data_IF_974648002089
#
_entry.id   IF_974648002089
#
_cell.length_a   1.000
_cell.length_b   1.000
_cell.length_c   1.000
_cell.angle_alpha   90.00
_cell.angle_beta   90.00
_cell.angle_gamma   90.00
#
_symmetry.space_group_name_H-M   'P 1'
#
loop_
_entity.id
_entity.type
_entity.pdbx_description
1 polymer ?
#
# COMPACT_ATOMS: atom_id res chain seq x y z
N UNK A 1 -45.64 10.33 10.87
CA UNK A 1 -45.35 9.86 9.74
C UNK A 1 -44.06 10.76 9.95
N UNK A 2 -43.98 11.62 10.34
CA UNK A 2 -42.35 12.23 10.49
C UNK A 2 -41.56 11.51 11.18
N UNK A 3 -41.96 11.14 12.81
CA UNK A 3 -41.83 10.38 13.43
C UNK A 3 -40.73 8.78 12.96
N UNK A 4 -41.07 8.54 12.25
CA UNK A 4 -41.16 6.77 11.68
C UNK A 4 -40.52 7.23 10.87
N UNK A 5 -40.41 8.31 10.15
CA UNK A 5 -38.89 8.40 9.01
C UNK A 5 -37.89 8.89 9.58
N UNK A 6 -37.68 9.73 10.96
CA UNK A 6 -36.29 9.82 11.81
C UNK A 6 -35.81 8.47 12.44
N UNK A 7 -36.87 7.89 12.60
CA UNK A 7 -36.43 6.67 13.18
C UNK A 7 -35.72 5.65 11.90
N UNK A 8 -36.25 5.41 11.10
CA UNK A 8 -35.72 4.69 10.11
C UNK A 8 -34.23 5.30 9.88
N UNK A 9 -33.76 6.69 9.29
CA UNK A 9 -32.65 7.15 9.52
C UNK A 9 -31.64 7.34 10.05
N UNK A 10 -32.12 7.12 11.60
CA UNK A 10 -31.30 6.86 12.78
C UNK A 10 -30.85 5.35 12.91
N UNK A 11 -31.56 4.69 12.29
CA UNK A 11 -31.12 3.16 12.68
C UNK A 11 -30.15 2.83 11.11
N UNK A 12 -30.28 3.51 10.09
CA UNK A 12 -30.00 3.44 8.97
C UNK A 12 -28.23 3.65 9.34
N UNK A 13 -28.54 5.19 10.13
CA UNK A 13 -27.13 5.35 10.18
C UNK A 13 -26.07 5.00 11.35
N UNK A 14 -27.23 4.12 12.35
CA UNK A 14 -26.13 3.30 13.12
C UNK A 14 -25.82 1.92 12.48
N UNK A 15 -26.26 1.35 11.39
CA UNK A 15 -26.14 0.56 11.00
C UNK A 15 -24.76 0.78 9.84
N UNK A 16 -24.74 1.65 9.25
CA UNK A 16 -23.68 2.60 8.76
C UNK A 16 -22.50 2.27 9.72
N UNK A 17 -22.57 3.00 10.87
CA UNK A 17 -21.81 3.54 11.84
C UNK A 17 -20.92 2.16 12.21
N UNK A 18 -22.17 0.88 12.65
CA UNK A 18 -21.27 -0.39 13.14
C UNK A 18 -20.66 -1.13 11.85
N UNK A 19 -21.35 -0.79 10.71
CA UNK A 19 -20.28 -1.73 9.38
C UNK A 19 -19.33 -0.78 9.59
N UNK A 20 -19.03 0.36 9.32
CA UNK A 20 -17.90 0.96 8.82
C UNK A 20 -16.66 0.68 10.34
N UNK A 21 -17.66 0.20 11.28
CA UNK A 21 -16.35 -0.29 12.50
C UNK A 21 -16.15 -1.58 12.74
N UNK A 22 -16.75 -2.30 11.50
CA UNK A 22 -16.77 -4.18 11.62
C UNK A 22 -15.86 -4.07 10.77
N UNK A 23 -15.26 -3.40 10.08
CA UNK A 23 -13.96 -4.04 9.39
C UNK A 23 -12.81 -3.61 9.71
N UNK A 24 -12.56 -4.78 10.59
CA UNK A 24 -10.72 -5.04 11.16
C UNK A 24 -9.72 -5.49 9.45
N UNK A 25 -8.88 -4.22 9.43
CA UNK A 25 -8.02 -4.61 8.35
C UNK A 25 -6.86 -5.29 9.27
N UNK A 26 -7.24 -6.26 9.08
CA UNK A 26 -6.24 -7.86 9.79
C UNK A 26 -4.67 -7.04 9.34
N UNK A 27 -4.04 -6.58 10.61
CA UNK A 27 -2.87 -6.34 10.91
C UNK A 27 -2.07 -7.76 10.55
N UNK A 28 -1.35 -8.07 9.48
CA UNK A 28 -0.09 -8.97 9.56
C UNK A 28 0.36 -9.12 10.78
N UNK A 29 0.63 -10.62 11.40
CA UNK A 29 0.99 -10.60 12.35
C UNK A 29 2.79 -11.43 11.52
N UNK A 30 3.20 -11.09 12.39
CA UNK A 30 4.86 -11.67 12.48
C UNK A 30 4.89 -13.36 12.08
N UNK A 31 5.57 -13.88 11.41
CA UNK A 31 5.75 -15.45 11.32
C UNK A 31 4.12 -16.02 10.23
N UNK A 32 3.18 -14.74 9.60
CA UNK A 32 2.35 -15.04 9.05
C UNK A 32 3.06 -15.56 7.43
N UNK A 33 2.36 -15.64 6.90
CA UNK A 33 2.52 -15.88 5.33
C UNK A 33 2.23 -14.83 4.53
N UNK A 34 3.07 -14.35 3.85
CA UNK A 34 2.61 -12.77 3.10
C UNK A 34 2.18 -12.92 2.24
N UNK A 35 0.71 -12.15 1.68
CA UNK A 35 -0.43 -12.30 1.02
C UNK A 35 0.46 -12.15 -0.15
N UNK A 36 0.11 -12.84 -1.63
CA UNK A 36 0.51 -12.88 -2.84
C UNK A 36 -0.09 -11.91 -3.58
N UNK A 37 1.28 -10.80 -4.66
CA UNK A 37 0.71 -9.79 -5.46
C UNK A 37 1.17 -10.21 -6.62
N UNK A 38 0.34 -8.90 -7.62
CA UNK A 38 0.35 -9.42 -9.12
C UNK A 38 -0.11 -7.71 -9.27
N UNK A 39 1.19 -7.12 -9.58
CA UNK A 39 0.95 -5.22 -9.66
C UNK A 39 2.07 -5.03 -10.65
N UNK A 40 1.58 -4.53 -11.71
CA UNK A 40 2.58 -3.05 -12.56
C UNK A 40 3.11 -2.41 -11.88
N UNK A 41 4.34 -2.70 -12.43
CA UNK A 41 5.49 -1.37 -11.82
C UNK A 41 5.61 0.11 -12.69
N UNK A 42 6.41 1.03 -12.16
CA UNK A 42 6.51 2.39 -13.25
C UNK A 42 7.24 2.14 -14.22
N UNK A 43 7.62 0.85 -15.17
CA UNK A 43 8.13 0.89 -16.23
C UNK A 43 7.13 0.12 -16.88
N UNK A 44 5.49 -0.59 -16.47
CA UNK A 44 4.64 -1.04 -17.10
C UNK A 44 5.06 -2.28 -17.15
N UNK A 45 5.84 -3.09 -16.23
CA UNK A 45 6.00 -4.40 -15.95
C UNK A 45 5.27 -5.34 -15.22
N UNK A 46 4.68 -6.73 -15.15
CA UNK A 46 3.81 -6.84 -14.12
C UNK A 46 5.13 -7.80 -13.52
N UNK A 47 4.60 -7.29 -12.15
CA UNK A 47 5.43 -7.88 -10.92
C UNK A 47 5.11 -8.79 -10.27
N UNK A 48 5.20 -9.73 -10.00
CA UNK A 48 4.72 -11.12 -9.01
C UNK A 48 5.38 -11.34 -7.62
N UNK A 49 4.89 -11.84 -6.85
CA UNK A 49 5.80 -11.79 -5.22
C UNK A 49 6.40 -12.85 -5.11
N UNK A 50 6.35 -14.07 -6.55
CA UNK A 50 6.87 -14.93 -6.46
C UNK A 50 8.23 -14.68 -7.03
N UNK A 51 8.76 -13.50 -7.46
CA UNK A 51 9.76 -13.21 -8.26
C UNK A 51 10.86 -12.89 -7.34
N UNK A 52 10.30 -13.10 -5.99
CA UNK A 52 11.19 -12.25 -4.42
C UNK A 52 11.90 -13.41 -3.99
N UNK A 53 11.19 -14.60 -3.85
CA UNK A 53 11.42 -15.54 -3.05
C UNK A 53 12.78 -16.08 -3.43
N UNK A 54 13.14 -16.83 -1.78
CA UNK A 54 14.50 -16.90 -2.01
C UNK A 54 15.41 -15.90 -1.72
N UNK A 55 14.84 -14.36 -1.19
CA UNK A 55 15.64 -13.52 -0.69
C UNK A 55 14.64 -12.72 -0.04
N UNK A 56 15.53 -11.76 0.60
CA UNK A 56 14.95 -10.63 2.17
C UNK A 56 14.28 -9.42 0.65
N UNK A 57 12.81 -9.80 1.01
CA UNK A 57 11.87 -8.52 0.46
C UNK A 57 11.90 -7.75 1.53
N UNK A 58 12.07 -5.83 1.57
CA UNK A 58 11.52 -5.13 2.16
C UNK A 58 10.79 -4.43 1.03
N UNK A 59 9.20 -5.05 1.42
CA UNK A 59 8.05 -4.43 0.80
C UNK A 59 7.53 -3.22 1.79
N UNK A 60 7.44 -1.92 1.31
CA UNK A 60 6.93 -0.67 2.25
C UNK A 60 5.66 -0.17 1.70
N UNK A 61 4.68 -0.05 1.90
CA UNK A 61 3.64 1.23 1.58
C UNK A 61 3.28 2.24 1.67
N UNK A 62 2.76 3.23 1.30
CA UNK A 62 3.35 4.97 1.27
C UNK A 62 2.01 5.31 1.14
N UNK A 63 1.67 6.26 1.07
CA UNK A 63 0.48 7.42 1.20
C UNK A 63 0.00 7.52 -0.19
N UNK A 64 1.12 8.12 -0.79
CA UNK A 64 1.30 9.15 -2.08
C UNK A 64 2.43 9.44 -2.49
N UNK A 65 2.65 9.33 -3.73
CA UNK A 65 4.06 9.77 -4.74
C UNK A 65 3.76 11.52 -4.44
N UNK A 66 4.99 11.78 -4.87
CA UNK A 66 5.63 13.57 -4.36
C UNK A 66 5.22 14.35 -3.07
N UNK A 67 4.41 13.50 -2.34
CA UNK A 67 4.31 13.96 -0.54
C UNK A 67 5.83 13.65 -0.05
N UNK A 68 5.82 15.05 0.86
CA UNK A 68 7.11 15.05 1.55
C UNK A 68 7.76 13.86 2.33
N UNK A 69 6.78 13.20 2.89
CA UNK A 69 7.13 12.30 3.82
C UNK A 69 7.58 10.93 3.05
N UNK A 70 6.74 10.65 1.74
CA UNK A 70 7.26 9.83 0.92
C UNK A 70 8.39 9.93 0.34
N UNK A 71 8.80 11.31 0.31
CA UNK A 71 9.68 11.32 -1.05
C UNK A 71 11.08 10.72 0.11
N UNK A 72 11.09 11.45 1.33
CA UNK A 72 11.86 11.37 2.23
C UNK A 72 12.29 9.91 2.48
N UNK A 73 11.22 9.26 2.93
CA UNK A 73 11.36 7.58 2.63
C UNK A 73 11.85 6.64 1.12
N UNK A 74 11.45 7.66 0.71
CA UNK A 74 11.83 6.55 -0.79
C UNK A 74 13.48 6.95 -0.89
N UNK A 75 13.63 8.69 -1.20
CA UNK A 75 15.35 8.15 -1.30
C UNK A 75 16.24 7.93 -0.01
N UNK A 76 15.35 7.42 1.60
CA UNK A 76 16.17 6.94 1.93
C UNK A 76 16.67 5.41 1.53
N UNK A 77 15.69 4.92 1.06
CA UNK A 77 15.77 3.34 0.35
C UNK A 77 16.97 3.35 -1.22
N UNK A 78 16.62 4.62 -1.81
CA UNK A 78 17.70 4.97 -2.53
C UNK A 78 18.98 4.81 -2.08
N UNK A 79 19.20 5.86 -0.90
CA UNK A 79 20.70 5.70 -0.41
C UNK A 79 20.77 4.78 0.13
N UNK A 80 20.67 3.92 1.00
CA UNK A 80 20.70 2.49 1.40
C UNK A 80 20.59 1.29 0.11
N UNK A 81 20.07 1.55 -0.62
CA UNK A 81 19.90 0.19 -1.83
C UNK A 81 21.34 -0.64 -2.11
N UNK A 82 22.10 0.44 -2.16
CA UNK A 82 23.34 -0.62 -2.23
C UNK A 82 24.18 -1.56 -1.32
N UNK A 83 23.53 -1.32 0.14
CA UNK A 83 24.21 -1.74 1.55
C UNK A 83 22.77 -2.91 1.53
N UNK A 84 21.77 -2.53 1.33
CA UNK A 84 20.35 -3.78 0.93
C UNK A 84 20.89 -4.85 0.12
N UNK A 85 20.78 -4.62 -1.25
CA UNK A 85 21.40 -5.76 -1.94
C UNK A 85 22.87 -6.44 -1.80
N UNK A 86 23.56 -5.94 -0.99
CA UNK A 86 24.59 -6.75 -0.96
C UNK A 86 24.41 -7.81 0.44
N UNK A 87 23.26 -7.32 1.09
CA UNK A 87 23.11 -8.64 2.06
C UNK A 87 21.78 -9.31 1.28
N UNK A 88 21.15 -9.52 -0.08
CA UNK A 88 20.05 -10.05 -0.67
C UNK A 88 19.11 -9.37 -0.55
N UNK A 89 18.82 -8.46 0.30
CA UNK A 89 17.95 -7.92 0.12
C UNK A 89 17.24 -6.86 -1.02
N UNK A 90 16.11 -6.93 -1.58
CA UNK A 90 15.48 -6.49 -2.72
C UNK A 90 14.40 -5.23 -2.27
N UNK A 91 14.22 -4.10 -2.20
CA UNK A 91 12.83 -2.52 -1.89
C UNK A 91 12.17 -2.50 -3.17
N UNK A 92 10.52 -2.97 -2.88
CA UNK A 92 9.45 -2.42 -3.32
C UNK A 92 8.69 -1.79 -2.53
N UNK A 93 8.50 -0.45 -3.48
CA UNK A 93 7.40 0.27 -2.96
C UNK A 93 6.00 0.09 -3.57
N UNK A 94 4.86 0.03 -2.63
CA UNK A 94 3.54 0.02 -2.72
C UNK A 94 2.51 1.16 -2.69
N UNK A 95 1.36 2.00 -3.65
CA UNK A 95 1.10 2.71 -3.11
C UNK A 95 -0.22 2.91 -4.16
N UNK A 96 -1.43 3.41 -4.16
CA UNK A 96 -2.44 3.18 -4.88
C UNK A 96 -2.36 4.36 -6.34
N UNK A 97 -1.15 4.57 -6.49
CA UNK A 97 -0.76 5.85 -7.36
C UNK A 97 -0.77 5.16 -8.58
N UNK A 98 -0.88 5.76 -9.74
CA UNK A 98 -0.72 5.01 -10.95
C UNK A 98 0.88 4.58 -11.37
N UNK A 99 0.96 3.79 -12.32
CA UNK A 99 2.45 3.88 -13.11
C UNK A 99 2.48 4.46 -13.72
N UNK A 100 1.79 5.35 -14.15
CA UNK A 100 2.58 6.95 -14.62
C UNK A 100 3.12 7.61 -13.44
N UNK A 101 2.21 7.80 -12.48
CA UNK A 101 2.65 8.51 -11.84
C UNK A 101 4.05 7.85 -11.03
N UNK A 102 4.21 6.83 -11.17
CA UNK A 102 5.42 5.80 -10.53
C UNK A 102 6.60 6.33 -10.92
N UNK A 103 6.25 5.83 -12.65
CA UNK A 103 7.26 6.71 -13.34
C UNK A 103 7.84 7.80 -13.18
N UNK A 104 7.31 9.19 -12.92
CA UNK A 104 7.51 10.19 -12.91
C UNK A 104 8.20 10.46 -11.09
N UNK A 105 7.58 9.62 -10.87
CA UNK A 105 8.26 9.94 -9.51
C UNK A 105 9.40 8.87 -9.26
N UNK A 106 9.54 7.74 -9.76
CA UNK A 106 11.12 7.06 -9.62
C UNK A 106 12.11 7.66 -10.57
N UNK A 107 11.40 8.64 -11.65
CA UNK A 107 12.49 9.33 -12.55
C UNK A 107 12.82 10.43 -11.52
N UNK A 108 12.00 11.27 -11.33
CA UNK A 108 12.48 12.69 -10.56
C UNK A 108 13.93 12.63 -9.41
N UNK A 109 13.20 11.03 -8.86
CA UNK A 109 14.24 10.54 -7.69
C UNK A 109 15.56 9.56 -7.61
N UNK A 110 15.50 9.16 -8.80
CA UNK A 110 16.46 8.44 -9.77
C UNK A 110 16.11 7.08 -8.21
N UNK A 111 15.03 6.53 -8.32
CA UNK A 111 14.65 5.29 -7.45
C UNK A 111 14.84 4.24 -8.35
N UNK A 112 16.32 3.16 -7.57
CA UNK A 112 16.56 2.03 -8.49
C UNK A 112 15.73 0.78 -8.19
N UNK A 113 14.54 1.12 -7.57
CA UNK A 113 13.71 -0.25 -7.21
C UNK A 113 12.24 -0.14 -7.73
N UNK A 114 11.28 -0.92 -8.11
CA UNK A 114 10.45 -1.27 -8.35
C UNK A 114 9.50 -0.04 -7.19
N UNK A 115 8.87 0.90 -8.14
CA UNK A 115 6.94 0.88 -7.43
C UNK A 115 5.92 0.41 -7.82
N UNK A 116 5.18 -0.02 -7.45
CA UNK A 116 4.10 -0.71 -7.79
C UNK A 116 2.83 -0.17 -7.52
N UNK A 117 1.66 -0.32 -8.58
CA UNK A 117 0.46 0.56 -8.81
C UNK A 117 -0.85 -0.35 -8.26
N UNK A 118 -0.77 -0.01 -7.22
CA UNK A 118 -2.34 -0.87 -6.46
C UNK A 118 -3.65 0.25 -6.04
N UNK A 119 -3.81 0.63 -7.50
CA UNK A 119 -4.72 1.57 -8.14
C UNK A 119 -6.06 1.05 -7.08
N UNK A 120 -6.35 -0.33 -6.73
CA UNK A 120 -7.78 -0.65 -6.40
C UNK A 120 -7.43 -0.96 -4.24
N UNK A 121 -6.49 -0.49 -3.97
CA UNK A 121 -6.11 -0.69 -2.53
C UNK A 121 -6.28 -2.43 -2.04
N UNK A 122 -6.07 -3.16 -3.11
CA UNK A 122 -6.22 -4.92 -3.06
C UNK A 122 -5.35 -5.32 -1.89
N UNK A 123 -3.97 -5.28 -2.72
CA UNK A 123 -2.98 -5.48 -2.30
C UNK A 123 -2.91 -4.76 -0.77
N UNK A 124 -2.56 -3.32 -0.59
CA UNK A 124 -2.45 -3.03 0.35
C UNK A 124 -3.86 -3.19 1.68
N UNK A 125 -4.90 -3.49 1.28
CA UNK A 125 -5.81 -4.19 2.41
C UNK A 125 -5.74 -5.87 2.94
N UNK A 126 -5.04 -6.66 1.98
CA UNK A 126 -4.28 -8.05 2.35
C UNK A 126 -3.86 -7.96 3.24
N UNK A 127 -2.32 -6.80 3.10
CA UNK A 127 -1.33 -6.96 4.44
C UNK A 127 -1.73 -5.60 5.36
N UNK A 128 -3.21 -5.21 5.52
CA UNK A 128 -3.87 -4.61 6.57
C UNK A 128 -3.11 -2.96 6.56
N UNK A 129 -2.42 -2.97 4.96
CA UNK A 129 -2.14 -1.26 4.91
C UNK A 129 -2.89 -0.29 4.41
N UNK A 130 -4.18 -0.68 4.22
CA UNK A 130 -5.44 -0.08 3.27
C UNK A 130 -5.79 1.32 4.77
N UNK A 131 -5.38 2.28 3.93
CA UNK A 131 -7.01 3.39 5.24
C UNK A 131 -7.90 3.35 3.86
N UNK A 132 -9.02 2.93 4.52
CA UNK A 132 -9.94 3.02 2.94
C UNK A 132 -11.12 4.11 3.93
N UNK A 133 -10.61 5.67 2.98
CA UNK A 133 -11.85 6.47 3.30
C UNK A 133 -13.00 6.79 2.23
N UNK A 134 -14.15 7.51 2.68
CA UNK A 134 -15.42 7.32 1.97
C UNK A 134 -15.00 7.87 0.36
N UNK A 135 -14.48 8.65 0.00
CA UNK A 135 -14.35 8.73 -1.24
C UNK A 135 -12.88 8.91 -1.77
N UNK A 136 -12.01 8.38 -0.89
CA UNK A 136 -10.60 7.56 -1.73
C UNK A 136 -9.69 6.94 -0.54
N UNK A 137 -8.92 6.11 -1.53
CA UNK A 137 -8.09 5.39 -0.94
C UNK A 137 -6.71 5.86 -0.67
N UNK A 138 -6.22 5.20 0.51
CA UNK A 138 -4.23 5.97 0.64
C UNK A 138 -3.78 4.41 1.31
N UNK A 139 -2.36 4.39 0.97
CA UNK A 139 -1.90 2.87 1.73
C UNK A 139 -1.58 3.72 3.17
N UNK A 140 -1.34 3.42 4.19
CA UNK A 140 -0.72 3.35 5.58
C UNK A 140 0.72 3.19 5.17
N UNK A 141 1.60 4.01 6.27
CA UNK A 141 2.95 3.91 5.80
C UNK A 141 2.96 2.60 6.63
N UNK A 142 3.30 1.68 6.23
CA UNK A 142 3.90 0.47 6.71
C UNK A 142 4.94 -0.68 5.61
N UNK A 143 5.83 -1.24 6.40
CA UNK A 143 6.81 -1.50 5.55
C UNK A 143 6.96 -3.26 6.59
N UNK A 144 7.31 -4.24 5.53
CA UNK A 144 7.50 -5.18 5.84
C UNK A 144 8.37 -5.97 5.62
N UNK A 145 8.99 -6.83 6.24
CA UNK A 145 10.22 -7.51 6.20
C UNK A 145 9.94 -9.32 5.80
N UNK A 146 10.01 -9.43 4.28
CA UNK A 146 9.19 -10.89 3.96
C UNK A 146 10.71 -11.98 3.91
#
# INVERSE_FOLDING_TARGET
MIKLLLLVIALAALLVLVYVKSSPSAQLKVGALAPAFSLMDQNGQLRQSDEFKGRWLVLYFYPKDNTPGCTKEACRFRDEHSALQKIGAQVVGVSVDSSAAHAGFASQHRLPFPLLADKQGDVAKAYGALMNLPYFKLAKRHTYLI
#
